data_IF_527380641908
#
_entry.id   IF_527380641908
#
_cell.length_a   1.000
_cell.length_b   1.000
_cell.length_c   1.000
_cell.angle_alpha   90.00
_cell.angle_beta   90.00
_cell.angle_gamma   90.00
#
_symmetry.space_group_name_H-M   'P 1'
#
loop_
_entity.id
_entity.type
_entity.pdbx_description
1 polymer ?
#
# COMPACT_ATOMS: atom_id res chain seq x y z
N UNK A 1 -15.56 -8.91 1.79
CA UNK A 1 -13.99 -8.60 1.18
C UNK A 1 -13.83 -7.18 2.05
N UNK A 2 -13.10 -6.33 2.65
CA UNK A 2 -12.84 -5.00 2.95
C UNK A 2 -12.18 -3.93 1.95
N UNK A 3 -11.12 -4.78 1.47
CA UNK A 3 -9.91 -4.55 0.21
C UNK A 3 -8.92 -5.09 -0.10
N UNK A 4 -8.47 -4.62 -0.82
CA UNK A 4 -6.92 -5.73 -1.50
C UNK A 4 -5.56 -4.65 -1.01
N UNK A 5 -4.70 -4.87 -0.98
CA UNK A 5 -3.56 -4.64 -1.16
C UNK A 5 -2.25 -5.27 -2.35
N UNK A 6 -2.05 -5.00 -3.17
CA UNK A 6 -1.46 -5.46 -4.31
C UNK A 6 0.62 -5.02 -4.21
N UNK A 7 1.50 -5.63 -4.74
CA UNK A 7 2.84 -5.17 -4.76
C UNK A 7 3.53 -5.90 -5.96
N UNK A 8 3.49 -4.94 -7.33
CA UNK A 8 4.30 -5.45 -7.85
C UNK A 8 5.46 -5.30 -7.79
N UNK A 9 6.81 -6.18 -8.59
CA UNK A 9 7.97 -6.18 -8.24
C UNK A 9 8.67 -4.87 -9.82
N UNK A 10 9.47 -4.39 -8.85
CA UNK A 10 10.15 -3.46 -10.05
C UNK A 10 11.42 -3.86 -9.91
N UNK A 11 12.81 -3.26 -10.59
CA UNK A 11 14.09 -3.46 -10.61
C UNK A 11 14.62 -2.92 -9.06
N UNK A 12 13.98 -1.57 -8.56
CA UNK A 12 14.38 -1.13 -7.22
C UNK A 12 13.62 -1.71 -6.34
N UNK A 13 12.74 -2.68 -6.28
CA UNK A 13 12.27 -3.06 -4.97
C UNK A 13 10.36 -3.44 -5.74
N UNK A 14 9.63 -2.73 -4.85
CA UNK A 14 8.42 -2.49 -5.29
C UNK A 14 7.25 -0.97 -5.57
N UNK A 15 6.41 -1.40 -6.21
CA UNK A 15 5.00 -0.47 -6.76
C UNK A 15 4.19 -0.80 -5.97
N UNK A 16 3.68 -0.44 -4.72
CA UNK A 16 2.26 -0.79 -3.96
C UNK A 16 1.31 0.04 -4.84
N UNK A 17 0.02 -1.14 -4.63
CA UNK A 17 -1.35 -0.48 -5.26
C UNK A 17 -2.42 -1.02 -3.89
N UNK A 18 -3.25 0.06 -3.54
CA UNK A 18 -4.59 -0.54 -2.51
C UNK A 18 -5.60 0.13 -3.00
N UNK A 19 -7.00 -0.89 -2.68
CA UNK A 19 -8.36 -0.28 -2.71
C UNK A 19 -8.93 -0.56 -1.56
N UNK A 20 -9.72 0.18 -0.48
CA UNK A 20 -10.50 -0.23 0.36
C UNK A 20 -11.90 0.17 -0.01
N UNK A 21 -12.59 -0.69 0.60
CA UNK A 21 -14.53 -0.01 0.57
C UNK A 21 -14.53 0.99 1.55
N UNK A 22 -15.27 2.27 1.02
CA UNK A 22 -15.56 3.37 1.59
C UNK A 22 -16.04 3.63 2.98
N UNK A 23 -16.69 2.24 3.55
CA UNK A 23 -17.53 2.36 4.32
C UNK A 23 -16.12 1.90 5.83
N UNK A 24 -15.09 1.40 5.16
CA UNK A 24 -14.02 1.31 5.97
C UNK A 24 -12.93 2.24 6.22
N UNK A 25 -12.93 3.59 5.40
CA UNK A 25 -12.39 4.01 5.23
C UNK A 25 -12.01 4.90 6.58
N UNK A 26 -10.57 5.80 6.94
CA UNK A 26 -10.30 5.94 8.45
C UNK A 26 -10.46 5.05 10.11
N UNK A 27 -10.81 3.81 9.20
CA UNK A 27 -10.38 2.78 10.65
C UNK A 27 -8.65 2.16 10.66
N UNK A 28 -8.07 2.74 9.63
CA UNK A 28 -6.47 2.21 9.96
C UNK A 28 -6.17 0.69 8.97
N UNK A 29 -7.39 0.48 8.64
CA UNK A 29 -6.85 -1.08 7.57
C UNK A 29 -5.97 -1.07 6.42
N UNK A 30 -6.16 -0.28 6.12
CA UNK A 30 -5.19 0.15 4.54
C UNK A 30 -3.73 0.65 5.09
N UNK A 31 -3.97 0.80 6.43
CA UNK A 31 -2.17 1.16 7.12
C UNK A 31 -2.05 0.09 7.42
N UNK A 32 -2.22 -0.91 8.14
CA UNK A 32 -2.21 -1.69 9.02
C UNK A 32 -1.87 -2.85 7.47
N UNK A 33 -2.15 -3.05 6.57
CA UNK A 33 -2.17 -3.89 5.63
C UNK A 33 -0.75 -3.82 4.88
N UNK A 34 -0.81 -2.39 4.34
CA UNK A 34 0.66 -2.15 3.56
C UNK A 34 2.00 -2.32 5.12
N UNK A 35 1.70 -1.94 6.22
CA UNK A 35 2.76 -2.59 7.28
C UNK A 35 3.28 -4.06 7.01
N UNK A 36 1.84 -4.60 6.78
CA UNK A 36 1.86 -6.16 7.39
C UNK A 36 2.90 -6.26 6.49
N UNK A 37 2.72 -6.48 5.21
CA UNK A 37 2.96 -6.56 3.92
C UNK A 37 4.71 -6.10 3.79
N UNK A 38 4.61 -5.01 3.81
CA UNK A 38 6.09 -4.39 3.87
C UNK A 38 6.96 -5.72 4.48
N UNK A 39 6.39 -5.61 6.15
CA UNK A 39 7.27 -6.03 6.68
C UNK A 39 7.97 -7.68 6.40
N UNK A 40 7.30 -8.47 5.76
CA UNK A 40 7.04 -9.48 4.66
C UNK A 40 8.28 -9.48 3.46
N UNK A 41 8.14 -8.48 3.08
CA UNK A 41 8.91 -7.82 1.92
C UNK A 41 10.54 -7.23 1.89
N UNK A 42 10.54 -6.38 3.28
CA UNK A 42 11.86 -6.31 3.90
C UNK A 42 12.81 -7.16 3.78
N UNK A 43 12.63 -8.70 3.98
CA UNK A 43 13.28 -9.84 4.17
C UNK A 43 14.22 -10.34 2.68
N UNK A 44 13.90 -9.30 1.51
CA UNK A 44 14.17 -10.18 -0.08
C UNK A 44 15.19 -9.09 -0.25
N UNK A 45 15.65 -7.51 0.52
CA UNK A 45 17.29 -6.96 0.10
C UNK A 45 16.31 -5.77 -0.56
N UNK A 46 15.39 -5.75 -0.90
CA UNK A 46 14.86 -3.96 -1.37
C UNK A 46 14.69 -3.36 -0.63
N UNK A 47 15.22 -2.11 -1.24
CA UNK A 47 15.31 -0.52 -0.19
C UNK A 47 14.31 0.45 -0.72
N UNK A 48 13.26 0.01 -1.64
CA UNK A 48 12.53 0.73 -2.43
C UNK A 48 11.20 0.60 -2.56
N UNK A 49 9.93 1.16 -2.14
CA UNK A 49 8.65 0.82 -2.27
C UNK A 49 8.10 2.01 -2.68
N UNK A 50 7.53 2.32 -3.56
CA UNK A 50 6.90 3.23 -4.29
C UNK A 50 5.02 3.27 -4.65
N UNK A 51 4.36 4.42 -4.13
CA UNK A 51 3.02 4.78 -4.19
C UNK A 51 2.60 5.78 -5.46
N UNK A 52 1.83 4.55 -6.46
CA UNK A 52 1.70 6.07 -7.41
C UNK A 52 0.27 5.98 -7.27
N UNK A 53 -0.16 7.03 -6.45
CA UNK A 53 -1.30 7.76 -6.69
C UNK A 53 -2.00 9.10 -7.32
N UNK A 54 -3.29 9.26 -7.79
CA UNK A 54 -3.49 10.64 -8.48
C UNK A 54 -3.41 11.50 -7.11
N UNK A 55 -2.70 12.76 -7.47
CA UNK A 55 -3.08 13.72 -6.15
C UNK A 55 -4.08 14.39 -5.77
N UNK A 56 -5.08 14.27 -6.22
CA UNK A 56 -6.84 14.17 -5.94
C UNK A 56 -7.19 13.38 -4.86
N UNK A 57 -6.83 12.19 -5.17
CA UNK A 57 -7.18 11.01 -4.43
C UNK A 57 -6.18 11.62 -2.68
N UNK A 58 -7.19 12.09 -2.28
CA UNK A 58 -6.44 12.62 -0.78
C UNK A 58 -7.03 11.49 -0.11
N UNK A 59 -7.42 10.89 0.33
CA UNK A 59 -7.30 9.33 1.34
C UNK A 59 -6.43 8.84 0.96
N UNK A 60 -5.70 8.32 0.07
CA UNK A 60 -4.73 7.88 -0.92
C UNK A 60 -3.16 8.57 -0.20
N UNK A 61 -3.49 9.68 -0.47
CA UNK A 61 -2.26 10.92 -0.09
C UNK A 61 -2.02 10.53 1.43
N UNK A 62 -2.72 10.52 1.89
CA UNK A 62 -2.78 10.70 3.22
C UNK A 62 -2.75 9.42 4.18
N UNK A 63 -2.29 8.05 3.38
CA UNK A 63 -1.81 6.79 3.49
C UNK A 63 -0.50 6.69 4.84
#
# INVERSE_FOLDING_TARGET
>A
MIGTIDFHKIDAGYECGYCFHSDYHGKGYARESLVAVLSTLLGDGSDTCIARTVLKNLPSVKL
#
